data_IF_925457158955
#
_entry.id   IF_925457158955
#
_cell.length_a   1.000
_cell.length_b   1.000
_cell.length_c   1.000
_cell.angle_alpha   90.00
_cell.angle_beta   90.00
_cell.angle_gamma   90.00
#
_symmetry.space_group_name_H-M   'P 1'
#
loop_
_entity.id
_entity.type
_entity.pdbx_description
1 polymer ?
#
# COMPACT_ATOMS: atom_id res chain seq x y z
N UNK A 1 -36.26 9.58 -23.95
CA UNK A 1 -36.54 8.62 -25.45
C UNK A 1 -37.11 7.32 -24.64
N UNK A 2 -38.42 6.97 -24.79
CA UNK A 2 -38.93 4.94 -24.13
C UNK A 2 -38.12 4.51 -25.28
N UNK A 3 -37.10 3.47 -24.24
CA UNK A 3 -36.34 2.78 -24.87
C UNK A 3 -37.66 1.52 -25.56
N UNK A 4 -37.55 1.29 -27.08
CA UNK A 4 -38.01 -0.21 -27.23
C UNK A 4 -38.32 -1.83 -26.54
N UNK A 5 -38.87 -1.68 -26.18
CA UNK A 5 -39.45 -3.13 -24.95
C UNK A 5 -40.13 -4.06 -26.04
N UNK A 6 -39.52 -5.44 -25.94
CA UNK A 6 -41.04 -6.23 -26.15
C UNK A 6 -40.99 -7.60 -25.00
N UNK A 7 -42.24 -8.21 -24.76
CA UNK A 7 -42.23 -9.03 -24.16
C UNK A 7 -42.14 -10.16 -24.16
N UNK A 8 -40.97 -10.70 -22.83
CA UNK A 8 -40.66 -12.08 -23.32
C UNK A 8 -41.24 -13.21 -21.87
N UNK A 9 -41.61 -14.16 -22.45
CA UNK A 9 -42.24 -15.03 -20.75
C UNK A 9 -41.20 -16.05 -20.98
N UNK A 10 -40.66 -16.80 -19.80
CA UNK A 10 -39.90 -17.93 -19.31
C UNK A 10 -40.11 -18.15 -17.88
N UNK A 11 -39.61 -19.22 -18.03
CA UNK A 11 -39.60 -19.73 -16.11
C UNK A 11 -38.32 -19.54 -15.63
N UNK A 12 -38.29 -18.69 -14.27
CA UNK A 12 -37.04 -19.30 -13.40
C UNK A 12 -37.73 -19.98 -12.38
N UNK A 13 -36.09 -20.38 -11.88
CA UNK A 13 -36.22 -21.24 -10.13
C UNK A 13 -37.19 -19.81 -9.06
N UNK A 14 -37.64 -20.96 -8.11
CA UNK A 14 -38.22 -20.26 -7.35
C UNK A 14 -37.56 -19.35 -6.33
N UNK A 15 -36.40 -19.66 -5.71
CA UNK A 15 -35.49 -18.87 -5.04
C UNK A 15 -34.67 -17.70 -5.77
N UNK A 16 -34.28 -18.32 -7.10
CA UNK A 16 -34.12 -16.72 -7.99
C UNK A 16 -35.28 -15.55 -7.72
N UNK A 17 -36.31 -15.92 -8.33
CA UNK A 17 -37.93 -15.53 -8.57
C UNK A 17 -37.72 -14.38 -7.30
N UNK A 18 -37.47 -15.28 -5.94
CA UNK A 18 -37.82 -14.24 -4.31
C UNK A 18 -36.20 -13.40 -4.23
N UNK A 19 -34.97 -14.13 -4.72
CA UNK A 19 -33.81 -13.06 -4.54
C UNK A 19 -34.04 -11.69 -5.35
N UNK A 20 -34.96 -12.05 -6.33
CA UNK A 20 -34.91 -11.13 -7.88
C UNK A 20 -36.13 -9.61 -7.22
N UNK A 21 -37.09 -10.21 -6.36
CA UNK A 21 -38.01 -9.21 -5.85
C UNK A 21 -37.07 -8.55 -4.36
N UNK A 22 -36.33 -9.60 -3.59
CA UNK A 22 -35.50 -8.75 -2.46
C UNK A 22 -34.90 -8.07 -3.47
N UNK A 23 -34.25 -7.98 -4.04
CA UNK A 23 -33.28 -6.98 -4.56
C UNK A 23 -33.69 -5.59 -5.59
N UNK A 24 -34.91 -5.99 -6.44
CA UNK A 24 -35.76 -5.24 -6.91
C UNK A 24 -35.88 -4.09 -5.22
N UNK A 25 -36.81 -4.30 -4.55
CA UNK A 25 -37.05 -4.00 -3.30
C UNK A 25 -35.90 -2.96 -2.24
N UNK A 26 -34.68 -4.09 -2.38
CA UNK A 26 -33.79 -3.41 -1.30
C UNK A 26 -33.14 -2.09 -1.99
N UNK A 27 -33.19 -2.09 -3.85
CA UNK A 27 -32.40 -1.02 -4.88
C UNK A 27 -33.18 -0.48 -4.64
N UNK A 28 -34.68 -0.29 -4.41
CA UNK A 28 -36.32 1.07 -5.19
C UNK A 28 -36.12 0.78 -7.02
N UNK A 29 -35.61 -0.47 -7.73
CA UNK A 29 -35.53 -0.91 -9.04
C UNK A 29 -36.41 -1.89 -9.50
N UNK A 30 -37.24 -1.87 -10.55
CA UNK A 30 -37.91 -1.98 -11.15
C UNK A 30 -36.94 -3.91 -11.66
N UNK A 31 -38.01 -4.82 -11.21
CA UNK A 31 -37.60 -6.23 -11.30
C UNK A 31 -36.89 -6.37 -13.16
N UNK A 32 -37.40 -5.46 -13.94
CA UNK A 32 -37.04 -5.99 -15.67
C UNK A 32 -35.71 -4.78 -15.72
N UNK A 33 -35.90 -3.89 -14.85
CA UNK A 33 -34.52 -2.83 -14.99
C UNK A 33 -32.87 -4.42 -14.77
N UNK A 34 -33.72 -4.72 -13.31
CA UNK A 34 -32.75 -5.84 -12.80
C UNK A 34 -32.24 -6.48 -14.17
N UNK A 35 -33.68 -6.97 -14.40
CA UNK A 35 -32.98 -8.86 -15.18
C UNK A 35 -32.43 -7.87 -16.61
N UNK A 36 -32.83 -6.75 -17.27
CA UNK A 36 -32.04 -5.88 -18.28
C UNK A 36 -30.53 -5.84 -18.02
N UNK A 37 -29.91 -5.23 -16.83
CA UNK A 37 -29.06 -4.95 -16.71
C UNK A 37 -28.34 -6.30 -16.27
N UNK A 38 -28.71 -7.16 -15.95
CA UNK A 38 -27.92 -8.60 -15.78
C UNK A 38 -27.74 -8.97 -17.12
N UNK A 39 -28.73 -9.39 -17.91
CA UNK A 39 -28.65 -10.12 -19.90
C UNK A 39 -27.94 -9.13 -19.46
N UNK A 40 -28.12 -8.05 -19.97
CA UNK A 40 -26.89 -6.51 -20.57
C UNK A 40 -25.27 -6.97 -20.18
N UNK A 41 -24.94 -7.53 -18.85
CA UNK A 41 -24.11 -7.62 -18.57
C UNK A 41 -23.36 -8.88 -18.76
N UNK A 42 -24.26 -9.87 -19.21
CA UNK A 42 -23.63 -11.23 -19.16
C UNK A 42 -23.75 -11.59 -20.90
N UNK A 43 -24.44 -11.16 -21.86
CA UNK A 43 -24.43 -10.59 -23.00
C UNK A 43 -23.34 -10.03 -23.50
N UNK A 44 -22.67 -9.27 -22.75
CA UNK A 44 -21.44 -7.98 -23.46
C UNK A 44 -20.29 -9.09 -23.28
N UNK A 45 -19.38 -9.25 -24.26
CA UNK A 45 -18.15 -10.40 -23.67
C UNK A 45 -17.11 -9.68 -23.97
N UNK A 46 -16.82 -8.66 -23.03
CA UNK A 46 -15.88 -7.74 -22.46
C UNK A 46 -16.26 -7.91 -20.95
N UNK A 47 -17.32 -8.53 -19.81
CA UNK A 47 -17.21 -8.48 -18.70
C UNK A 47 -16.05 -8.86 -17.81
N UNK A 48 -15.91 -10.25 -18.19
CA UNK A 48 -15.17 -11.45 -17.96
C UNK A 48 -13.91 -10.46 -17.71
N UNK A 49 -13.52 -10.43 -19.40
CA UNK A 49 -12.27 -9.89 -19.56
C UNK A 49 -11.68 -8.50 -19.02
N UNK A 50 -12.35 -7.53 -18.70
CA UNK A 50 -12.30 -6.39 -17.88
C UNK A 50 -11.82 -6.51 -16.47
N UNK A 51 -12.93 -7.22 -15.71
CA UNK A 51 -12.22 -8.21 -14.60
C UNK A 51 -10.72 -8.28 -14.64
N UNK A 52 -10.84 -9.29 -15.34
CA UNK A 52 -9.42 -9.85 -15.36
C UNK A 52 -8.37 -9.14 -15.46
N UNK A 53 -8.21 -8.39 -16.60
CA UNK A 53 -7.59 -7.03 -16.84
C UNK A 53 -7.35 -6.09 -15.54
N UNK A 54 -8.61 -5.49 -14.77
CA UNK A 54 -7.97 -5.27 -13.43
C UNK A 54 -7.71 -5.80 -12.43
N UNK A 55 -7.67 -7.09 -12.23
CA UNK A 55 -7.39 -7.44 -11.23
C UNK A 55 -5.55 -8.41 -11.51
N UNK A 56 -5.53 -8.17 -13.05
CA UNK A 56 -3.93 -8.53 -13.35
C UNK A 56 -3.22 -6.82 -12.82
N UNK A 57 -3.87 -5.99 -13.47
CA UNK A 57 -3.10 -4.57 -13.32
C UNK A 57 -2.51 -4.20 -11.61
N UNK A 58 -4.22 -4.97 -10.91
CA UNK A 58 -3.33 -4.41 -9.15
C UNK A 58 -2.60 -5.44 -8.69
N UNK A 59 -2.16 -6.95 -9.37
CA UNK A 59 -1.58 -7.66 -8.95
C UNK A 59 0.26 -7.22 -9.22
N UNK A 60 0.00 -6.95 -10.27
CA UNK A 60 1.55 -5.99 -11.27
C UNK A 60 1.55 -4.77 -10.49
N UNK A 61 1.10 -4.03 -10.12
CA UNK A 61 1.05 -3.11 -9.03
C UNK A 61 1.24 -3.64 -7.76
N UNK A 62 1.17 -4.47 -7.29
CA UNK A 62 1.29 -4.83 -5.78
C UNK A 62 2.81 -5.59 -5.90
N UNK A 63 2.83 -6.32 -7.28
CA UNK A 63 4.17 -7.21 -6.89
C UNK A 63 5.46 -6.08 -7.30
N UNK A 64 5.48 -5.18 -7.78
CA UNK A 64 6.19 -3.67 -7.71
C UNK A 64 6.10 -2.76 -6.02
N UNK A 65 5.36 -2.64 -5.66
CA UNK A 65 5.52 -2.67 -4.33
C UNK A 65 6.46 -3.28 -3.43
N UNK A 66 6.15 -4.60 -3.70
CA UNK A 66 6.85 -5.65 -2.70
C UNK A 66 8.19 -5.72 -3.54
N UNK A 67 8.46 -5.44 -4.53
CA UNK A 67 9.97 -6.02 -5.07
C UNK A 67 10.36 -4.56 -4.34
N UNK A 68 10.14 -3.31 -4.24
CA UNK A 68 11.14 -2.36 -3.99
C UNK A 68 10.97 -2.58 -1.84
N UNK A 69 9.82 -2.87 -1.16
CA UNK A 69 9.51 -3.02 -0.12
C UNK A 69 10.89 -4.23 -0.21
N UNK A 70 11.27 -5.37 -0.64
CA UNK A 70 12.67 -6.15 -0.60
C UNK A 70 13.66 -4.95 -0.85
N UNK A 71 14.27 -4.60 -1.99
CA UNK A 71 15.16 -3.86 -2.10
C UNK A 71 14.89 -2.99 -0.82
N UNK A 72 14.11 -2.38 0.06
CA UNK A 72 14.05 -1.27 0.88
C UNK A 72 14.56 -2.13 2.07
N UNK A 73 14.09 -3.39 2.49
CA UNK A 73 14.72 -4.47 3.47
C UNK A 73 16.17 -4.93 3.16
N UNK A 74 16.78 -5.11 2.14
CA UNK A 74 18.02 -5.55 2.41
C UNK A 74 18.42 -4.25 2.39
N UNK A 75 18.56 -3.06 2.11
CA UNK A 75 19.45 -1.73 2.05
C UNK A 75 19.29 -1.41 4.34
N UNK A 76 17.81 -1.90 4.67
CA UNK A 76 18.09 -1.47 6.12
C UNK A 76 19.04 -2.67 6.07
N UNK A 77 18.83 -3.91 6.10
CA UNK A 77 19.62 -4.97 6.59
C UNK A 77 21.00 -4.82 6.68
N UNK A 78 21.57 -4.12 5.26
CA UNK A 78 22.69 -3.68 5.24
C UNK A 78 23.32 -2.26 6.09
N UNK A 79 22.94 -1.63 5.97
CA UNK A 79 23.31 -0.38 6.86
C UNK A 79 22.84 -0.99 8.03
N UNK A 80 22.15 -1.57 8.67
CA UNK A 80 22.35 -2.09 10.39
C UNK A 80 23.65 -3.23 10.30
N UNK A 81 23.87 -4.34 9.86
CA UNK A 81 25.13 -4.62 9.78
C UNK A 81 26.01 -3.96 9.60
N UNK A 82 27.06 -3.05 8.79
CA UNK A 82 27.26 -1.74 8.37
C UNK A 82 27.69 -1.28 10.18
N UNK A 83 26.72 -0.17 10.55
CA UNK A 83 26.54 -0.04 11.82
C UNK A 83 26.87 -0.77 13.27
N UNK A 84 26.33 -2.06 13.32
CA UNK A 84 26.56 -3.11 14.53
C UNK A 84 28.38 -3.51 14.14
N UNK A 85 29.03 -3.47 13.37
CA UNK A 85 29.91 -3.62 12.84
C UNK A 85 31.09 -2.58 13.73
N UNK A 86 30.99 -1.20 13.04
CA UNK A 86 31.02 0.02 13.41
C UNK A 86 31.17 0.14 15.26
N UNK A 87 29.90 -0.37 15.40
CA UNK A 87 29.55 -0.02 17.08
C UNK A 87 31.30 -0.89 17.76
N UNK A 88 30.91 -2.33 17.24
CA UNK A 88 31.92 -3.25 17.87
C UNK A 88 33.48 -2.90 18.00
N UNK A 89 34.00 -2.42 17.00
CA UNK A 89 35.05 -1.48 16.69
C UNK A 89 35.37 -0.65 17.29
N UNK A 90 34.19 0.36 17.63
CA UNK A 90 34.46 1.68 17.94
C UNK A 90 34.19 1.44 19.57
N UNK A 91 33.47 0.79 19.95
CA UNK A 91 33.19 0.83 21.36
C UNK A 91 34.36 -0.03 22.44
N UNK A 92 34.96 0.54 23.01
CA UNK A 92 36.16 0.06 24.09
C UNK A 92 35.13 -0.84 24.82
N UNK A 93 35.54 -2.12 25.35
CA UNK A 93 34.76 -1.95 26.65
C UNK A 93 35.20 -1.66 27.93
N UNK A 94 34.28 -1.39 28.65
CA UNK A 94 34.34 -0.60 30.31
C UNK A 94 35.05 -1.23 30.83
N UNK A 95 35.51 -0.77 32.05
CA UNK A 95 35.89 -1.20 33.20
C UNK A 95 34.38 -1.39 34.27
N UNK A 96 34.48 -2.36 34.79
CA UNK A 96 32.98 -2.97 35.73
C UNK A 96 32.66 -1.70 36.37
N UNK A 97 33.37 -0.81 36.79
CA UNK A 97 33.25 0.56 37.93
C UNK A 97 32.27 1.66 37.11
N UNK A 98 32.97 1.73 35.39
CA UNK A 98 31.90 2.21 35.15
C UNK A 98 30.52 1.84 34.15
N UNK A 99 31.00 1.22 33.76
CA UNK A 99 29.55 0.05 33.17
C UNK A 99 28.47 0.66 33.90
N UNK A 100 27.91 0.86 35.15
CA UNK A 100 27.05 1.40 35.43
C UNK A 100 26.64 2.30 34.72
N UNK A 101 27.41 3.45 34.75
CA UNK A 101 27.21 4.70 34.68
C UNK A 101 26.93 4.65 32.80
N UNK A 102 27.71 4.13 32.45
CA UNK A 102 27.68 4.16 30.81
C UNK A 102 26.26 3.56 30.21
N UNK A 103 25.67 2.04 31.11
CA UNK A 103 24.47 1.53 30.87
C UNK A 103 23.08 2.89 31.24
N UNK A 104 23.69 3.80 32.34
CA UNK A 104 22.71 5.01 32.72
C UNK A 104 22.51 5.81 31.44
N UNK A 105 23.30 5.83 31.25
CA UNK A 105 23.58 6.73 30.13
C UNK A 105 23.02 6.81 28.72
N UNK A 106 23.65 5.55 28.33
CA UNK A 106 22.71 4.83 27.44
C UNK A 106 21.71 4.85 27.38
N UNK A 107 20.66 4.50 28.12
CA UNK A 107 19.69 3.94 28.57
C UNK A 107 19.02 5.59 28.29
N UNK A 108 19.24 6.60 29.09
CA UNK A 108 18.60 7.89 28.83
C UNK A 108 19.03 8.48 27.30
N UNK A 109 20.24 8.55 26.49
CA UNK A 109 20.08 8.60 25.38
C UNK A 109 19.04 7.63 24.31
N UNK A 110 18.75 6.32 24.44
CA UNK A 110 17.90 5.71 24.01
C UNK A 110 16.63 6.02 23.89
N UNK A 111 16.42 6.17 25.36
CA UNK A 111 14.71 7.48 25.20
C UNK A 111 14.79 8.54 24.69
N UNK A 112 15.70 9.31 24.78
CA UNK A 112 15.51 10.66 23.88
C UNK A 112 15.30 10.60 22.48
N UNK A 113 16.07 8.99 22.02
CA UNK A 113 16.23 9.13 20.75
C UNK A 113 14.60 8.52 20.11
N UNK A 114 14.25 7.16 21.09
CA UNK A 114 12.83 6.75 20.71
C UNK A 114 12.08 8.04 20.62
N UNK A 115 11.60 9.22 21.52
CA UNK A 115 11.05 10.39 21.58
C UNK A 115 11.14 11.17 19.93
N UNK A 116 12.45 11.14 20.41
CA UNK A 116 12.76 11.80 18.66
C UNK A 116 12.09 11.93 17.39
N UNK A 117 12.20 10.40 17.19
CA UNK A 117 12.24 9.21 16.15
C UNK A 117 10.42 9.64 15.95
N UNK A 118 9.62 8.94 17.13
CA UNK A 118 8.43 8.87 17.33
C UNK A 118 7.86 10.69 16.86
N UNK A 119 8.26 11.36 17.08
CA UNK A 119 8.08 12.71 16.49
C UNK A 119 8.04 13.31 15.37
N UNK A 120 9.30 12.34 14.64
CA UNK A 120 9.75 12.65 13.19
C UNK A 120 8.33 11.72 12.80
N UNK A 121 8.13 10.25 13.03
CA UNK A 121 7.41 9.54 12.35
C UNK A 121 6.26 9.84 12.50
N UNK A 122 5.42 11.16 13.28
CA UNK A 122 4.28 11.54 13.13
C UNK A 122 3.96 12.58 12.61
N UNK A 123 4.81 13.54 12.09
CA UNK A 123 4.96 15.32 11.64
C UNK A 123 5.98 15.35 11.07
N UNK A 124 6.99 14.56 11.04
CA UNK A 124 8.50 14.83 10.02
C UNK A 124 8.49 14.52 8.70
N UNK A 125 9.49 14.51 8.16
CA UNK A 125 9.90 14.31 6.24
C UNK A 125 10.31 13.56 6.52
N UNK A 126 10.05 12.33 5.39
CA UNK A 126 10.59 11.00 5.78
C UNK A 126 12.13 10.74 5.08
N UNK A 127 12.78 9.85 5.56
CA UNK A 127 14.18 10.02 5.26
C UNK A 127 14.90 9.64 4.32
N UNK A 128 13.94 9.26 3.32
CA UNK A 128 13.41 8.64 2.04
C UNK A 128 14.03 10.24 1.15
N UNK A 129 12.88 10.57 1.76
CA UNK A 129 12.40 12.31 0.77
C UNK A 129 14.08 13.19 1.04
N UNK A 130 14.34 13.05 1.95
CA UNK A 130 15.73 13.61 2.06
C UNK A 130 16.76 12.99 0.93
N UNK A 131 17.04 12.12 1.22
CA UNK A 131 18.26 11.09 0.53
C UNK A 131 18.03 11.45 -1.24
N UNK A 132 16.86 11.67 -1.39
CA UNK A 132 16.48 12.20 -3.17
C UNK A 132 16.48 13.92 -3.60
N UNK A 133 16.39 14.49 -2.44
CA UNK A 133 16.25 15.79 -2.63
C UNK A 133 18.31 15.67 -2.63
N UNK A 134 19.31 15.31 -2.23
CA UNK A 134 20.32 15.59 -2.22
C UNK A 134 20.81 14.82 -3.62
N UNK A 135 20.37 13.83 -4.36
CA UNK A 135 20.77 13.45 -5.65
C UNK A 135 20.06 14.08 -6.81
N UNK A 136 18.75 15.36 -6.68
CA UNK A 136 18.65 16.12 -7.60
C UNK A 136 18.92 17.20 -7.65
N UNK A 137 19.99 17.94 -6.53
CA UNK A 137 20.72 19.36 -6.03
C UNK A 137 21.88 18.98 -6.85
N UNK A 138 23.14 18.20 -7.09
CA UNK A 138 24.02 18.15 -7.28
C UNK A 138 24.42 18.24 -9.23
N UNK A 139 23.27 18.36 -10.09
CA UNK A 139 23.29 18.79 -10.91
C UNK A 139 23.28 20.25 -11.91
N UNK A 140 23.17 20.75 -10.68
CA UNK A 140 23.52 22.44 -11.57
C UNK A 140 24.57 23.04 -10.82
N UNK A 141 26.03 22.61 -11.53
CA UNK A 141 26.93 23.31 -11.71
C UNK A 141 26.53 24.75 -12.58
N UNK A 142 27.24 25.78 -12.26
CA UNK A 142 27.31 27.18 -12.79
C UNK A 142 28.06 26.93 -14.28
N UNK A 143 27.37 27.49 -15.88
CA UNK A 143 28.16 27.93 -16.67
C UNK A 143 29.00 29.10 -16.55
N UNK A 144 30.17 28.79 -16.31
CA UNK A 144 30.82 30.38 -16.19
C UNK A 144 30.77 30.67 -17.96
N UNK A 145 30.81 31.97 -17.84
CA UNK A 145 31.00 32.50 -19.61
C UNK A 145 32.08 33.21 -18.87
#
# INVERSE_FOLDING_TARGET
>A
MRKPSVKRTFRIDAILARQLDDRASSRRITRTDIVEAALASLLTPDHEERIEAVLTRRLDRISRQLDRLEWHVELSNEAFALFVRSWLVNSPPLPDAALRAAQATGKKRWEAFVDSLSRRMEAGPKLGDELSRDKDGDHSSPSVK
#
